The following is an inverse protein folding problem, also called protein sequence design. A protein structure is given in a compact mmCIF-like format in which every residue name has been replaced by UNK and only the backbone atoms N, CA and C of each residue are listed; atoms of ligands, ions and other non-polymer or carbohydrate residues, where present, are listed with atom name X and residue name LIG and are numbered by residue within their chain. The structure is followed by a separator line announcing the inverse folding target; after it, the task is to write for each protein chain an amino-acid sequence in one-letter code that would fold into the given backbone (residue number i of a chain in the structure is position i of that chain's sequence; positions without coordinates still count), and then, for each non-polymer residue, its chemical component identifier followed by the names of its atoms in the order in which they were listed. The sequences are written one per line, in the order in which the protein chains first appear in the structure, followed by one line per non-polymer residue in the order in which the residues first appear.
data_IF_633964185417
#
_entry.id   IF_633964185417
#
_cell.length_a   1.000
_cell.length_b   1.000
_cell.length_c   1.000
_cell.angle_alpha   90.00
_cell.angle_beta   90.00
_cell.angle_gamma   90.00
#
_symmetry.space_group_name_H-M   'P 1'
#
loop_
_entity.id
_entity.type
_entity.pdbx_description
1 polymer ?
#
# COMPACT_ATOMS: atom_id res chain seq x y z
N UNK A 1 0.17 -20.65 15.26
CA UNK A 1 -0.21 -19.29 15.41
C UNK A 1 -0.56 -19.36 14.13
N UNK A 2 -1.30 -18.32 14.00
CA UNK A 2 -1.97 -17.76 12.94
C UNK A 2 -0.45 -17.42 12.05
N UNK A 3 0.13 -17.36 10.68
CA UNK A 3 0.76 -17.43 10.00
C UNK A 3 -0.17 -15.73 9.04
N UNK A 4 -0.28 -14.55 9.93
CA UNK A 4 -0.85 -13.51 9.52
C UNK A 4 0.39 -12.75 8.41
N UNK A 5 -0.48 -12.97 7.25
CA UNK A 5 0.48 -12.21 5.79
C UNK A 5 0.98 -10.65 6.02
N UNK A 6 2.43 -10.72 5.59
CA UNK A 6 2.77 -9.47 5.98
C UNK A 6 3.13 -8.82 5.20
N UNK A 7 3.02 -7.48 4.70
CA UNK A 7 2.72 -6.51 3.56
C UNK A 7 3.93 -5.47 4.10
N UNK A 8 5.04 -5.00 3.15
CA UNK A 8 5.90 -3.86 3.21
C UNK A 8 5.30 -3.12 2.29
N UNK A 9 5.34 -1.98 2.49
CA UNK A 9 4.98 -0.54 1.92
C UNK A 9 6.20 -0.28 0.56
N UNK A 10 6.07 0.20 -0.32
CA UNK A 10 7.87 0.59 -1.40
C UNK A 10 7.20 1.80 -1.82
N UNK A 11 5.69 2.02 -1.69
CA UNK A 11 5.62 3.59 -1.68
C UNK A 11 5.65 4.92 -1.37
N UNK A 12 5.94 6.15 -2.05
CA UNK A 12 6.11 7.33 -1.32
C UNK A 12 5.18 7.74 -0.08
N UNK A 13 5.07 8.31 0.81
CA UNK A 13 4.16 8.18 1.95
C UNK A 13 2.48 8.16 1.70
N UNK A 14 1.86 7.13 2.20
CA UNK A 14 0.38 7.73 1.68
C UNK A 14 -0.29 7.72 2.86
N UNK A 15 -1.34 8.54 3.29
CA UNK A 15 -2.30 8.85 4.41
C UNK A 15 -3.38 9.07 4.12
N UNK A 16 -4.09 7.66 4.95
CA UNK A 16 -5.20 7.31 4.47
C UNK A 16 -6.21 7.76 6.05
N UNK A 17 -7.32 8.93 6.57
CA UNK A 17 -7.98 9.01 7.91
C UNK A 17 -7.65 7.79 8.88
N UNK A 18 -7.64 6.64 8.59
CA UNK A 18 -8.02 5.85 9.56
C UNK A 18 -6.36 4.93 9.60
N UNK A 19 -5.20 4.75 8.95
CA UNK A 19 -4.51 4.21 8.12
C UNK A 19 -3.40 5.02 7.75
N UNK A 20 -2.04 4.76 8.26
CA UNK A 20 -1.07 5.87 7.32
C UNK A 20 0.30 4.60 6.98
N UNK A 21 0.92 4.46 5.62
CA UNK A 21 1.44 3.55 4.94
C UNK A 21 2.77 4.17 4.63
N UNK A 22 3.78 3.99 5.08
CA UNK A 22 5.35 4.39 5.46
C UNK A 22 6.08 3.65 4.74
N UNK A 23 6.97 4.24 3.78
CA UNK A 23 7.90 3.11 2.68
C UNK A 23 9.27 2.79 3.68
N UNK A 24 9.03 1.60 3.43
CA UNK A 24 9.60 0.48 4.10
C UNK A 24 9.36 -0.27 5.74
N UNK A 25 7.82 -0.05 5.83
CA UNK A 25 7.24 -0.44 7.30
C UNK A 25 6.74 -1.65 6.85
N UNK A 26 6.70 -2.66 7.08
CA UNK A 26 5.75 -3.80 7.22
C UNK A 26 4.16 -3.59 8.36
N UNK A 27 3.56 -4.15 7.93
CA UNK A 27 1.89 -4.20 8.04
C UNK A 27 1.74 -5.51 8.29
N UNK A 28 1.06 -6.32 9.26
CA UNK A 28 -0.05 -7.69 8.95
C UNK A 28 -0.99 -6.91 8.54
N UNK A 29 -1.06 -8.10 7.62
CA UNK A 29 -3.15 -8.54 7.38
C UNK A 29 -4.01 -8.22 8.59
N UNK A 30 -5.07 -7.23 7.97
CA UNK A 30 -5.68 -6.84 9.39
C UNK A 30 -7.38 -6.31 8.19
N UNK A 31 -8.49 -6.53 9.32
CA UNK A 31 -9.74 -5.94 8.39
C UNK A 31 -9.42 -4.53 7.71
N UNK A 32 -8.55 -3.52 8.54
CA UNK A 32 -8.05 -2.12 7.46
C UNK A 32 -8.03 -2.41 6.32
N UNK A 33 -6.92 -3.15 6.33
CA UNK A 33 -6.00 -3.22 4.66
C UNK A 33 -6.66 -3.90 3.92
N UNK A 34 -7.85 -5.01 4.79
CA UNK A 34 -8.15 -6.23 3.18
C UNK A 34 -9.16 -4.49 2.56
N UNK A 35 -9.71 -3.82 3.72
CA UNK A 35 -11.23 -3.13 3.33
C UNK A 35 -10.08 -1.85 2.18
N UNK A 36 -9.07 -1.34 3.02
CA UNK A 36 -8.40 -0.48 1.09
C UNK A 36 -7.78 -0.96 0.43
N UNK A 37 -7.63 -2.72 0.22
CA UNK A 37 -7.07 -3.54 -1.13
C UNK A 37 -8.66 -3.45 -1.85
N UNK A 38 -9.95 -3.36 -1.69
CA UNK A 38 -10.81 -3.47 -2.71
C UNK A 38 -11.44 -2.32 -2.50
N UNK A 39 -11.02 -1.03 -2.05
CA UNK A 39 -11.23 0.25 -2.52
C UNK A 39 -10.55 0.80 -3.04
N UNK A 40 -9.14 0.13 -3.00
CA UNK A 40 -8.31 1.02 -3.84
C UNK A 40 -7.26 -0.22 -4.55
N UNK A 41 -7.32 -0.67 -5.50
CA UNK A 41 -7.03 -1.68 -6.00
C UNK A 41 -5.39 -1.70 -6.75
N UNK A 42 -4.97 -0.66 -7.07
CA UNK A 42 -4.13 0.27 -6.94
C UNK A 42 -3.14 -0.10 -5.98
N UNK A 43 -3.51 0.05 -4.51
CA UNK A 43 -2.68 -0.31 -2.97
C UNK A 43 -1.65 -1.75 -3.52
N UNK A 44 -1.74 -3.14 -4.00
CA UNK A 44 -1.53 -4.10 -4.09
C UNK A 44 -0.28 -3.67 -4.76
N UNK A 45 -0.18 -2.94 -5.83
CA UNK A 45 0.91 -2.63 -6.07
C UNK A 45 2.39 -2.08 -5.23
N UNK A 46 2.06 -0.97 -4.21
CA UNK A 46 2.92 -0.12 -3.29
C UNK A 46 2.46 -0.99 -2.17
N UNK A 47 1.71 -1.66 -1.77
CA UNK A 47 1.47 -2.89 -0.58
C UNK A 47 2.23 -4.18 -0.43
N UNK A 48 3.07 -4.52 -0.52
CA UNK A 48 3.14 -6.05 -1.42
C UNK A 48 3.88 -6.98 -0.39
N UNK A 49 3.45 -8.15 -0.44
CA UNK A 49 4.11 -9.29 0.26
C UNK A 49 5.56 -9.30 0.58
N UNK A 50 6.13 -9.51 1.45
CA UNK A 50 7.53 -9.35 2.05
C UNK A 50 8.31 -9.89 1.29
N UNK A 51 7.62 -11.46 0.94
CA UNK A 51 8.48 -12.29 0.42
C UNK A 51 8.55 -11.99 -0.98
N UNK A 52 8.15 -11.03 -1.90
CA UNK A 52 7.39 -10.64 -3.02
C UNK A 52 8.30 -8.86 -3.37
N UNK A 53 8.84 -8.69 -2.22
CA UNK A 53 9.43 -7.19 -2.28
C UNK A 53 10.63 -7.32 -2.87
N UNK A 54 11.23 -7.98 -3.25
CA UNK A 54 12.56 -7.35 -4.18
C UNK A 54 12.05 -7.60 -5.20
N UNK A 55 10.94 -8.26 -6.06
CA UNK A 55 10.42 -8.15 -7.51
C UNK A 55 9.75 -6.65 -7.63
N UNK A 56 9.37 -6.58 -6.47
CA UNK A 56 8.21 -5.15 -6.95
C UNK A 56 9.22 -4.11 -6.99
N UNK A 57 10.35 -3.78 -6.05
CA UNK A 57 11.51 -2.50 -5.75
C UNK A 57 12.34 -2.91 -7.34
N UNK A 58 11.79 -3.45 -8.38
CA UNK A 58 12.71 -3.15 -9.56
C UNK A 58 12.03 -1.70 -10.33
N UNK A 59 11.05 -1.53 -9.92
CA UNK A 59 10.58 0.11 -10.98
C UNK A 59 10.39 1.25 -10.01
N UNK A 60 11.36 2.10 -9.09
CA UNK A 60 10.57 2.80 -8.19
C UNK A 60 9.99 4.09 -8.80
N UNK A 61 10.33 4.41 -10.40
CA UNK A 61 8.98 4.87 -10.99
C UNK A 61 7.47 4.71 -11.03
N UNK A 62 7.52 3.24 -10.90
CA UNK A 62 5.81 2.74 -11.12
C UNK A 62 5.46 3.23 -9.99
N UNK A 63 6.15 2.90 -8.54
CA UNK A 63 5.98 3.21 -7.30
C UNK A 63 5.64 4.29 -7.10
N UNK A 64 5.92 5.23 -7.42
CA UNK A 64 5.72 7.06 -7.25
C UNK A 64 4.72 6.80 -8.27
N UNK A 65 4.37 6.65 -9.52
CA UNK A 65 3.12 6.92 -10.30
C UNK A 65 1.90 6.23 -9.56
N UNK A 66 2.35 5.27 -8.96
CA UNK A 66 0.99 4.11 -9.10
C UNK A 66 0.66 5.12 -7.26
N UNK A 67 1.34 5.39 -6.35
CA UNK A 67 1.43 6.19 -5.20
C UNK A 67 0.77 7.38 -5.40
N UNK A 68 1.03 8.39 -6.28
CA UNK A 68 -0.03 9.52 -6.64
C UNK A 68 -1.45 9.26 -7.21
N UNK A 69 -1.58 8.60 -8.31
CA UNK A 69 -2.56 7.92 -8.97
C UNK A 69 -3.99 7.74 -7.38
N UNK A 70 -3.08 6.64 -5.94
CA UNK A 70 -3.86 6.30 -5.17
C UNK A 70 -4.26 7.69 -4.10
N UNK A 71 -3.02 8.81 -4.14
CA UNK A 71 -3.12 10.12 -3.28
C UNK A 71 -4.39 10.79 -3.94
N UNK A 72 -4.23 10.82 -5.27
CA UNK A 72 -5.38 11.85 -6.02
C UNK A 72 -7.21 10.70 -5.78
N UNK A 73 -7.05 9.76 -5.64
CA UNK A 73 -8.37 8.91 -5.41
C UNK A 73 -8.64 9.54 -4.11
N UNK A 74 -8.09 9.63 -3.20
CA UNK A 74 -8.26 9.46 -1.94
C UNK A 74 -8.81 11.46 -1.70
N UNK A 75 -8.24 12.36 -2.58
CA UNK A 75 -8.45 13.71 -2.37
C UNK A 75 -9.69 14.20 -3.30
N UNK A 76 -10.00 13.33 -4.06
CA UNK A 76 -11.29 13.29 -5.17
C UNK A 76 -12.69 12.62 -3.87
N UNK A 77 -12.27 11.54 -2.88
CA UNK A 77 -13.25 11.16 -2.21
C UNK A 77 -13.72 12.42 -1.47
N UNK A 78 -12.61 13.41 -0.39
CA UNK A 78 -12.47 14.55 -0.06
C UNK A 78 -13.68 15.71 -0.30
N UNK A 79 -13.43 16.00 -1.73
CA UNK A 79 -14.07 16.81 -1.75
C UNK A 79 -15.77 16.49 -2.26
#
# INVERSE_FOLDING_TARGET
MEDKKQYIYLGDTLEFKDIRFTKGVIYYSNEVIEEKFEKYPLLKRTLVDVNRASEALQNEKLLETVTQQIKDQIREEVE
#
